data_IF_917027058814
#
_entry.id   IF_917027058814
#
_cell.length_a   1.000
_cell.length_b   1.000
_cell.length_c   1.000
_cell.angle_alpha   90.00
_cell.angle_beta   90.00
_cell.angle_gamma   90.00
#
_symmetry.space_group_name_H-M   'P 1'
#
loop_
_entity.id
_entity.type
_entity.pdbx_description
1 polymer ?
#
# COMPACT_ATOMS: atom_id res chain seq x y z
N UNK A 1 -0.97 62.60 8.10
CA UNK A 1 -1.90 61.02 7.38
C UNK A 1 -1.20 60.57 7.23
N UNK A 2 -1.56 59.14 7.59
CA UNK A 2 -1.35 57.99 7.31
C UNK A 2 -1.13 57.40 5.95
N UNK A 3 0.07 57.43 5.10
CA UNK A 3 -0.51 56.71 3.63
C UNK A 3 -0.38 55.34 3.65
N UNK A 4 -1.49 54.82 3.09
CA UNK A 4 -1.42 53.36 2.76
C UNK A 4 -0.99 52.76 1.93
N UNK A 5 0.26 52.27 1.62
CA UNK A 5 1.17 51.57 0.84
C UNK A 5 0.33 50.05 0.26
N UNK A 6 -0.18 50.64 -1.08
CA UNK A 6 -1.08 49.12 -1.35
C UNK A 6 0.65 48.14 -2.21
N UNK A 7 0.24 47.24 -1.70
CA UNK A 7 1.34 46.16 -2.66
C UNK A 7 0.26 45.42 -3.35
N UNK A 8 0.59 45.22 -4.50
CA UNK A 8 0.01 44.36 -5.26
C UNK A 8 0.87 42.99 -5.49
N UNK A 9 0.32 41.65 -5.19
CA UNK A 9 0.71 40.82 -5.65
C UNK A 9 0.26 40.17 -6.34
N UNK A 10 0.81 39.92 -7.41
CA UNK A 10 0.43 39.40 -9.18
C UNK A 10 0.24 38.17 -9.30
N UNK A 11 1.06 36.79 -8.48
CA UNK A 11 1.30 35.43 -8.60
C UNK A 11 1.33 35.34 -7.55
N UNK A 12 0.73 33.87 -7.14
CA UNK A 12 1.08 32.46 -6.01
C UNK A 12 1.91 31.72 -6.03
N UNK A 13 2.87 31.72 -7.18
CA UNK A 13 3.20 30.46 -7.70
C UNK A 13 4.03 30.09 -6.72
N UNK A 14 4.96 31.28 -5.95
CA UNK A 14 5.65 30.46 -4.79
C UNK A 14 4.77 29.45 -3.42
N UNK A 15 3.72 29.42 -3.48
CA UNK A 15 3.05 28.55 -2.89
C UNK A 15 2.76 28.97 -0.87
N UNK A 16 2.90 28.23 -0.08
CA UNK A 16 2.75 28.35 0.89
C UNK A 16 4.46 28.65 1.13
N UNK A 17 4.82 29.54 2.03
CA UNK A 17 6.44 29.99 2.09
C UNK A 17 6.82 29.53 3.99
N UNK A 18 7.48 29.16 4.12
CA UNK A 18 8.33 28.75 5.50
C UNK A 18 8.10 29.77 6.51
N UNK A 19 7.73 29.85 7.93
CA UNK A 19 8.25 30.71 8.80
C UNK A 19 9.53 31.70 8.97
N UNK A 20 10.54 30.63 8.04
CA UNK A 20 11.76 31.69 8.24
C UNK A 20 11.90 32.41 6.77
N UNK A 21 10.98 32.10 5.86
CA UNK A 21 11.25 33.19 4.54
C UNK A 21 10.69 34.24 4.92
N UNK A 22 9.68 34.85 6.13
CA UNK A 22 9.35 35.73 6.51
C UNK A 22 10.02 37.15 6.67
N UNK A 23 10.08 38.34 5.74
CA UNK A 23 10.45 38.90 5.72
C UNK A 23 11.22 39.30 4.61
N UNK A 24 11.75 38.07 4.12
CA UNK A 24 12.57 37.95 3.30
C UNK A 24 12.41 38.62 1.80
N UNK A 25 12.15 40.05 1.86
CA UNK A 25 11.88 40.85 0.98
C UNK A 25 13.03 40.71 -0.78
N UNK A 26 14.26 40.21 -0.27
CA UNK A 26 15.03 40.11 -0.96
C UNK A 26 14.47 38.87 -2.05
N UNK A 27 14.00 37.86 -1.83
CA UNK A 27 13.79 36.51 -2.69
C UNK A 27 12.26 36.83 -3.18
N UNK A 28 12.53 36.66 -4.65
CA UNK A 28 11.49 36.87 -5.41
C UNK A 28 10.58 35.85 -5.07
N UNK A 29 10.46 34.56 -4.16
CA UNK A 29 9.74 33.73 -3.68
C UNK A 29 8.78 33.84 -2.62
N UNK A 30 9.47 35.27 -1.93
CA UNK A 30 8.83 36.03 -0.90
C UNK A 30 7.45 36.69 -1.87
N UNK A 31 7.77 37.49 -2.41
CA UNK A 31 7.35 38.26 -3.06
C UNK A 31 5.17 37.48 -4.16
N UNK A 32 5.84 36.11 -4.32
CA UNK A 32 4.63 35.51 -4.81
C UNK A 32 4.21 34.33 -3.94
N UNK A 33 4.59 34.45 -2.53
CA UNK A 33 4.63 33.26 -1.41
C UNK A 33 3.38 33.60 -0.73
N UNK A 34 2.66 32.60 -0.18
CA UNK A 34 1.49 32.90 0.40
C UNK A 34 1.99 32.61 2.16
N UNK A 35 1.60 33.63 3.02
CA UNK A 35 1.87 32.81 5.00
C UNK A 35 0.65 31.62 5.26
N UNK A 36 0.02 31.29 4.58
CA UNK A 36 -1.27 30.25 4.25
C UNK A 36 -1.83 29.94 3.34
N UNK A 37 -1.64 28.81 3.38
CA UNK A 37 -2.02 27.98 1.63
C UNK A 37 -2.99 27.21 2.07
N UNK A 38 -4.13 27.34 2.65
CA UNK A 38 -5.29 26.11 3.07
C UNK A 38 -6.71 26.09 1.92
N UNK A 39 -6.85 24.58 1.80
CA UNK A 39 -7.56 24.23 0.50
C UNK A 39 -7.92 25.24 -0.73
N UNK A 40 -6.18 25.37 -1.23
CA UNK A 40 -6.02 25.72 -2.62
C UNK A 40 -5.10 25.56 -3.11
N UNK A 41 -5.29 25.30 -4.47
CA UNK A 41 -3.91 24.99 -5.09
C UNK A 41 -3.52 25.87 -6.41
N UNK A 42 -1.67 26.40 -5.85
CA UNK A 42 -0.92 27.35 -6.36
C UNK A 42 -0.71 26.52 -7.91
N UNK A 43 -0.94 27.56 -9.03
CA UNK A 43 -0.27 26.71 -9.92
C UNK A 43 1.20 27.38 -10.61
N UNK A 44 1.72 26.84 -11.00
CA UNK A 44 2.92 27.25 -11.77
C UNK A 44 3.12 28.37 -12.45
N UNK A 45 2.00 29.11 -12.97
CA UNK A 45 1.40 30.04 -13.76
C UNK A 45 1.49 31.19 -12.85
N UNK A 46 0.66 31.33 -12.13
CA UNK A 46 0.38 32.54 -10.74
C UNK A 46 -0.78 32.06 -10.32
N UNK A 47 -1.69 31.65 -10.89
CA UNK A 47 -3.53 32.06 -10.02
C UNK A 47 -3.42 30.81 -9.38
N UNK A 48 -4.62 31.42 -8.33
CA UNK A 48 -5.15 29.66 -7.57
C UNK A 48 -6.24 29.22 -7.87
N UNK A 49 -6.33 28.29 -7.76
CA UNK A 49 -7.53 27.99 -7.41
C UNK A 49 -8.12 27.11 -6.11
N UNK A 50 -9.61 26.78 -6.13
CA UNK A 50 -10.33 25.87 -4.69
C UNK A 50 -9.70 24.75 -5.56
N UNK A 51 -8.61 23.88 -3.91
CA UNK A 51 -9.07 22.24 -4.16
C UNK A 51 -10.46 22.12 -4.53
N UNK A 52 -10.23 20.82 -5.52
CA UNK A 52 -11.71 19.98 -5.70
C UNK A 52 -12.07 19.09 -4.24
N UNK A 53 -13.64 19.06 -4.50
CA UNK A 53 -14.17 18.32 -3.32
C UNK A 53 -14.30 16.97 -3.38
N UNK A 54 -14.34 16.65 -2.23
CA UNK A 54 -14.88 14.87 -2.27
C UNK A 54 -15.87 14.85 -3.02
N UNK A 55 -16.03 13.33 -3.58
CA UNK A 55 -17.24 12.78 -4.15
C UNK A 55 -17.53 11.55 -3.27
N UNK A 56 -18.73 11.18 -2.66
CA UNK A 56 -19.20 10.46 -2.37
C UNK A 56 -19.22 9.13 -2.55
N UNK A 57 -18.41 8.07 -2.66
CA UNK A 57 -18.75 6.97 -3.51
C UNK A 57 -19.64 5.85 -2.95
N UNK A 58 -19.75 5.47 -1.61
CA UNK A 58 -19.99 4.47 -0.82
C UNK A 58 -19.95 4.39 0.63
N UNK A 59 -20.97 4.15 1.36
CA UNK A 59 -20.27 3.46 2.67
C UNK A 59 -19.77 2.20 3.22
N UNK A 60 -18.93 2.27 3.83
CA UNK A 60 -18.56 0.78 3.77
C UNK A 60 -18.95 -0.26 4.80
N UNK A 61 -18.51 -1.23 4.89
CA UNK A 61 -19.93 -2.35 4.79
C UNK A 61 -20.65 -1.95 6.55
N UNK A 62 -19.22 -1.91 7.49
CA UNK A 62 -19.43 -1.45 8.86
C UNK A 62 -18.53 -0.18 9.41
N UNK A 63 -19.50 0.92 9.74
CA UNK A 63 -18.67 2.07 10.16
C UNK A 63 -18.41 1.92 11.23
N UNK A 64 -18.46 1.11 12.33
CA UNK A 64 -17.93 1.07 13.57
C UNK A 64 -16.23 0.57 13.64
N UNK A 65 -16.19 -0.13 12.27
CA UNK A 65 -14.69 -0.92 12.62
C UNK A 65 -13.93 -0.27 11.23
N UNK A 66 -12.41 -0.28 11.21
CA UNK A 66 -11.18 0.35 10.88
C UNK A 66 -11.33 -0.11 9.37
N UNK A 67 -11.29 0.74 8.19
CA UNK A 67 -10.74 0.30 6.59
C UNK A 67 -9.64 0.87 6.75
N UNK A 68 -9.14 -0.15 5.37
CA UNK A 68 -7.87 0.49 4.49
C UNK A 68 -8.11 0.50 3.58
N UNK A 69 -7.90 1.39 2.65
CA UNK A 69 -8.23 1.58 0.84
C UNK A 69 -6.40 1.56 0.34
N UNK A 70 -6.36 0.59 -0.36
CA UNK A 70 -5.57 0.30 -1.57
C UNK A 70 -5.41 0.56 -2.65
N UNK A 71 -4.41 1.67 -3.68
CA UNK A 71 -4.63 1.74 -4.62
C UNK A 71 -4.05 0.52 -5.38
N UNK A 72 -4.79 0.44 -6.69
CA UNK A 72 -4.35 -0.81 -7.70
C UNK A 72 -4.29 -0.08 -8.91
N UNK A 73 -3.69 0.10 -9.52
CA UNK A 73 -2.73 0.38 -10.79
C UNK A 73 -2.67 -0.43 -12.07
N UNK A 74 -4.23 -0.81 -12.78
CA UNK A 74 -4.00 -1.79 -13.92
C UNK A 74 -3.22 -0.70 -15.17
N UNK A 75 -3.72 0.26 -15.22
CA UNK A 75 -2.96 0.75 -16.65
C UNK A 75 -3.30 2.44 -16.22
N UNK A 76 -2.67 3.55 -17.13
CA UNK A 76 -2.90 5.00 -16.83
C UNK A 76 -4.72 5.62 -16.84
N UNK A 77 -5.42 4.38 -17.76
CA UNK A 77 -7.13 4.89 -17.96
C UNK A 77 -7.81 3.91 -16.70
N UNK A 78 -6.89 3.25 -16.35
CA UNK A 78 -8.00 1.92 -15.33
C UNK A 78 -7.16 1.67 -14.14
N UNK A 79 -7.69 2.45 -12.95
CA UNK A 79 -7.69 2.05 -11.74
C UNK A 79 -8.76 1.70 -10.66
N UNK A 80 -8.52 0.87 -9.75
CA UNK A 80 -8.97 0.46 -8.48
C UNK A 80 -8.79 1.14 -7.07
N UNK A 81 -9.48 1.29 -6.90
CA UNK A 81 -9.31 1.22 -5.41
C UNK A 81 -9.73 0.30 -4.13
N UNK A 82 -9.22 -0.68 -3.76
CA UNK A 82 -9.40 -1.98 -2.94
C UNK A 82 -9.53 -1.50 -1.44
N UNK A 83 -10.74 -1.39 -0.64
CA UNK A 83 -11.09 -1.62 0.24
C UNK A 83 -11.25 -2.63 1.14
N UNK A 84 -9.92 -2.85 1.69
CA UNK A 84 -9.95 -4.20 2.95
C UNK A 84 -10.66 -3.38 4.18
N UNK A 85 -11.66 -4.16 4.95
CA UNK A 85 -11.57 -4.21 5.87
C UNK A 85 -12.07 -5.30 6.38
N UNK A 86 -12.85 -5.71 7.43
CA UNK A 86 -12.53 -7.03 8.64
C UNK A 86 -13.55 -8.42 7.81
N UNK A 87 -12.64 -9.10 7.65
CA UNK A 87 -12.75 -9.97 6.61
C UNK A 87 -13.41 -9.90 5.68
N UNK A 88 -13.17 -8.75 4.96
CA UNK A 88 -13.67 -8.56 3.05
C UNK A 88 -12.71 -7.58 2.56
N UNK A 89 -12.70 -7.51 1.31
CA UNK A 89 -12.47 -6.70 0.43
C UNK A 89 -13.60 -6.36 -0.16
N UNK A 90 -13.66 -5.12 -1.10
CA UNK A 90 -14.50 -4.57 -1.96
C UNK A 90 -13.74 -3.88 -2.76
N UNK A 91 -13.99 -3.30 -4.09
CA UNK A 91 -13.48 -2.64 -5.52
C UNK A 91 -14.19 -1.73 -5.68
N UNK A 92 -13.44 -0.53 -6.03
CA UNK A 92 -14.04 0.38 -6.49
C UNK A 92 -13.62 1.22 -7.89
N UNK A 93 -14.10 1.53 -8.41
CA UNK A 93 -13.66 1.87 -9.74
C UNK A 93 -14.39 3.14 -10.26
N UNK A 94 -13.57 4.15 -11.48
CA UNK A 94 -14.53 5.22 -11.81
C UNK A 94 -15.28 6.30 -10.80
N UNK A 95 -15.04 6.12 -9.99
CA UNK A 95 -15.94 6.73 -8.55
C UNK A 95 -17.19 6.15 -8.08
N UNK A 96 -17.22 4.75 -8.78
CA UNK A 96 -18.09 3.73 -7.84
C UNK A 96 -17.76 2.46 -7.42
N UNK A 97 -18.76 2.10 -6.81
CA UNK A 97 -18.30 0.42 -6.24
C UNK A 97 -18.74 -0.47 -7.10
N UNK A 98 -17.53 -1.70 -7.19
CA UNK A 98 -18.35 -2.92 -8.34
C UNK A 98 -19.51 -3.81 -7.62
N UNK A 99 -20.15 -3.99 -8.70
CA UNK A 99 -21.84 -4.50 -8.22
C UNK A 99 -21.54 -5.88 -8.61
N UNK A 100 -22.01 -6.99 -7.69
CA UNK A 100 -22.56 -8.26 -8.23
C UNK A 100 -24.04 -8.27 -7.53
N UNK A 101 -24.76 -7.61 -9.00
CA UNK A 101 -26.31 -8.01 -8.92
C UNK A 101 -26.56 -6.44 -8.33
N UNK A 102 -27.20 -6.62 -7.21
CA UNK A 102 -27.81 -5.65 -6.45
C UNK A 102 -26.77 -5.42 -5.09
N UNK A 103 -25.78 -6.43 -4.81
CA UNK A 103 -25.00 -6.14 -3.65
C UNK A 103 -23.48 -5.52 -4.05
N UNK A 104 -22.28 -5.11 -3.31
CA UNK A 104 -21.19 -4.45 -3.51
C UNK A 104 -20.50 -5.81 -3.89
N UNK A 105 -19.64 -5.77 -4.73
CA UNK A 105 -19.31 -6.64 -5.31
C UNK A 105 -17.64 -7.12 -4.08
N UNK A 106 -17.39 -8.40 -3.21
CA UNK A 106 -16.52 -8.28 -2.30
C UNK A 106 -16.00 -9.91 -2.33
N UNK A 107 -15.04 -10.23 -1.63
CA UNK A 107 -14.08 -11.16 -1.72
C UNK A 107 -14.20 -11.78 -0.14
N UNK A 108 -13.84 -12.85 0.59
CA UNK A 108 -13.97 -12.45 2.00
C UNK A 108 -11.69 -12.72 1.82
N UNK A 109 -11.59 -12.04 3.09
CA UNK A 109 -10.16 -12.08 3.27
C UNK A 109 -9.76 -12.44 4.82
N UNK A 110 -8.96 -13.35 5.13
CA UNK A 110 -8.51 -13.27 6.53
C UNK A 110 -8.32 -12.61 7.25
N UNK A 111 -7.62 -11.11 7.23
CA UNK A 111 -7.26 -9.82 8.02
C UNK A 111 -8.38 -9.93 9.16
N UNK A 112 -8.38 -9.25 10.17
CA UNK A 112 -8.99 -8.60 10.90
C UNK A 112 -8.94 -7.23 10.86
N UNK A 113 -9.81 -6.30 11.58
CA UNK A 113 -9.67 -4.34 11.64
C UNK A 113 -8.27 -3.78 11.99
N UNK A 114 -8.00 -4.55 13.02
CA UNK A 114 -6.84 -4.32 13.66
C UNK A 114 -5.40 -4.98 12.99
N UNK A 115 -5.08 -5.81 12.04
CA UNK A 115 -3.85 -5.92 11.24
C UNK A 115 -3.76 -5.16 10.10
N UNK A 116 -5.10 -4.71 9.40
CA UNK A 116 -5.43 -4.07 8.15
C UNK A 116 -3.95 -2.90 8.50
N UNK A 117 -3.61 -2.12 9.10
CA UNK A 117 -2.38 -1.53 8.74
C UNK A 117 -1.46 -1.73 9.04
N UNK A 118 -1.13 -3.03 9.47
CA UNK A 118 0.28 -3.97 9.46
C UNK A 118 0.55 -4.62 8.04
N UNK A 119 -0.77 -5.20 7.39
CA UNK A 119 -0.52 -5.57 6.25
C UNK A 119 0.55 -4.58 5.08
N UNK A 120 1.54 -5.57 4.60
CA UNK A 120 2.84 -4.74 3.80
C UNK A 120 2.18 -5.31 2.14
N UNK A 121 2.69 -4.96 1.27
CA UNK A 121 1.72 -5.29 0.06
C UNK A 121 2.98 -4.96 -1.22
N UNK A 122 2.89 -5.34 -2.32
CA UNK A 122 3.53 -4.55 -3.16
C UNK A 122 2.44 -5.45 -4.56
N UNK A 123 2.65 -4.19 -5.68
CA UNK A 123 1.52 -4.79 -6.64
C UNK A 123 2.47 -4.65 -8.09
N UNK A 124 2.45 -5.69 -8.51
CA UNK A 124 3.22 -6.55 -10.10
C UNK A 124 1.99 -6.83 -10.75
N UNK A 125 1.69 -5.88 -11.97
CA UNK A 125 1.29 -6.50 -13.15
C UNK A 125 -0.92 -6.75 -12.08
N UNK A 126 -1.24 -7.64 -12.43
CA UNK A 126 -2.86 -7.99 -12.18
C UNK A 126 -3.15 -8.95 -10.92
N UNK A 127 -1.84 -8.46 -9.55
CA UNK A 127 -2.00 -9.07 -8.53
C UNK A 127 -0.91 -7.97 -7.75
N UNK A 128 -1.57 -8.09 -6.46
CA UNK A 128 -1.00 -7.16 -5.40
C UNK A 128 -0.55 -9.01 -4.29
N UNK A 129 0.58 -8.65 -3.84
CA UNK A 129 1.11 -9.73 -2.73
C UNK A 129 0.78 -8.92 -1.29
N UNK A 130 0.42 -9.69 -0.59
CA UNK A 130 0.13 -9.32 1.08
C UNK A 130 0.79 -9.97 1.58
N UNK A 131 1.46 -9.62 2.51
CA UNK A 131 2.42 -10.29 4.02
C UNK A 131 1.49 -9.42 4.96
N UNK A 132 2.24 -10.54 6.05
CA UNK A 132 2.00 -10.26 7.21
C UNK A 132 2.24 -11.22 8.71
N UNK A 133 3.01 -11.22 9.89
CA UNK A 133 3.65 -11.35 10.66
C UNK A 133 2.31 -12.66 10.67
N UNK A 134 1.30 -12.88 10.95
CA UNK A 134 0.39 -13.83 11.26
C UNK A 134 -0.11 -14.39 10.48
N UNK A 135 -0.08 -13.98 9.02
CA UNK A 135 -0.68 -14.77 7.92
C UNK A 135 0.17 -15.11 6.94
N UNK A 136 0.02 -15.96 6.74
CA UNK A 136 0.73 -16.98 5.07
C UNK A 136 0.24 -15.78 3.96
N UNK A 137 1.46 -15.50 3.32
CA UNK A 137 1.61 -14.49 2.28
C UNK A 137 0.52 -15.05 1.14
N UNK A 138 -0.41 -13.97 0.82
CA UNK A 138 -1.53 -14.02 0.42
C UNK A 138 -1.37 -13.19 -0.98
N UNK A 139 -2.26 -13.19 -2.27
CA UNK A 139 -2.15 -12.63 -3.31
C UNK A 139 -3.82 -12.45 -3.80
N UNK A 140 -3.73 -11.14 -3.92
CA UNK A 140 -5.19 -10.64 -4.53
C UNK A 140 -4.88 -10.52 -6.03
N UNK A 141 -5.55 -11.62 -6.99
CA UNK A 141 -5.57 -11.66 -8.47
C UNK A 141 -6.88 -11.35 -8.98
N UNK A 142 -6.28 -10.75 -9.89
CA UNK A 142 -7.29 -9.50 -11.03
C UNK A 142 -7.81 -10.52 -11.47
N UNK A 143 -8.21 -11.37 -12.25
CA UNK A 143 -8.98 -11.89 -13.35
C UNK A 143 -9.91 -11.24 -14.60
N UNK A 144 -10.62 -9.93 -13.80
CA UNK A 144 -11.54 -9.35 -14.66
C UNK A 144 -12.20 -8.19 -14.29
N UNK A 145 -12.51 -7.16 -14.13
CA UNK A 145 -13.03 -5.95 -14.19
C UNK A 145 -13.76 -6.75 -12.30
N UNK A 146 -14.65 -7.81 -12.30
CA UNK A 146 -15.71 -8.01 -11.74
C UNK A 146 -15.16 -9.74 -11.20
N UNK A 147 -13.82 -10.43 -11.54
CA UNK A 147 -13.42 -11.93 -10.82
C UNK A 147 -12.23 -10.74 -10.33
N UNK A 148 -11.87 -11.17 -9.01
CA UNK A 148 -10.92 -11.45 -8.52
C UNK A 148 -11.13 -12.22 -7.67
N UNK A 149 -9.52 -12.55 -7.18
CA UNK A 149 -9.34 -13.91 -6.52
C UNK A 149 -8.58 -13.71 -5.33
N UNK A 150 -8.60 -13.76 -4.29
CA UNK A 150 -7.60 -14.67 -3.10
C UNK A 150 -6.98 -15.91 -3.21
N UNK A 151 -5.41 -16.03 -2.93
CA UNK A 151 -5.03 -16.73 -3.20
C UNK A 151 -3.65 -17.15 -2.12
N UNK A 152 -3.84 -18.03 -1.54
CA UNK A 152 -2.62 -18.02 -0.59
C UNK A 152 -1.65 -18.90 -1.40
N UNK A 153 -0.10 -18.11 -0.87
CA UNK A 153 1.34 -18.38 -1.72
C UNK A 153 1.54 -19.88 -1.04
N UNK A 154 1.64 -20.87 -1.59
CA UNK A 154 2.50 -22.51 -1.19
C UNK A 154 4.07 -22.39 -1.66
N UNK A 155 4.62 -22.61 -0.46
CA UNK A 155 6.45 -23.07 -0.61
C UNK A 155 6.36 -23.95 -0.34
N UNK A 156 5.52 -24.90 -0.95
CA UNK A 156 5.84 -26.48 -0.76
C UNK A 156 7.18 -26.86 -1.97
N UNK A 157 7.68 -27.60 -1.35
CA UNK A 157 8.89 -28.33 -2.33
C UNK A 157 8.23 -29.14 -3.61
N UNK A 158 8.52 -29.11 -4.78
CA UNK A 158 8.13 -29.74 -6.06
C UNK A 158 9.03 -31.06 -5.36
N UNK A 159 9.86 -31.19 -5.06
CA UNK A 159 10.72 -32.52 -4.37
C UNK A 159 10.13 -33.32 -4.09
N UNK A 160 9.90 -34.40 -4.24
CA UNK A 160 9.67 -35.75 -3.10
C UNK A 160 10.30 -35.80 -2.40
N UNK A 161 9.81 -35.72 -0.81
CA UNK A 161 10.48 -35.97 0.13
C UNK A 161 11.19 -37.35 0.29
N UNK A 162 12.74 -37.46 0.49
CA UNK A 162 13.99 -38.20 0.14
C UNK A 162 13.26 -39.25 0.77
N UNK A 163 12.91 -40.50 0.60
CA UNK A 163 12.66 -42.23 1.25
C UNK A 163 14.30 -42.58 1.95
N UNK A 164 14.01 -43.32 2.73
CA UNK A 164 15.15 -44.36 3.15
C UNK A 164 16.24 -43.39 3.53
N UNK A 165 16.84 -41.99 4.18
CA UNK A 165 17.43 -41.57 4.35
C UNK A 165 17.54 -42.69 6.24
N UNK A 166 19.02 -42.91 5.64
CA UNK A 166 19.83 -43.27 6.74
C UNK A 166 20.98 -42.93 7.27
N UNK A 167 21.22 -42.58 8.65
CA UNK A 167 22.42 -41.87 9.12
C UNK A 167 23.32 -43.11 9.94
N UNK A 168 24.48 -43.33 8.97
CA UNK A 168 25.09 -44.04 9.83
C UNK A 168 26.32 -43.85 10.77
N UNK A 169 26.59 -43.73 11.70
CA UNK A 169 27.48 -43.64 12.93
C UNK A 169 28.86 -44.23 12.38
N UNK A 170 29.70 -43.70 11.84
CA UNK A 170 31.66 -44.43 12.08
C UNK A 170 32.00 -43.97 13.24
N UNK A 171 32.19 -45.00 14.01
CA UNK A 171 33.26 -44.97 15.51
C UNK A 171 34.48 -45.67 14.67
N UNK A 172 35.16 -44.57 14.70
CA UNK A 172 36.49 -44.88 14.48
C UNK A 172 37.21 -44.87 15.86
N UNK A 173 37.41 -46.34 15.86
CA UNK A 173 38.39 -47.42 16.56
C UNK A 173 39.98 -47.09 16.61
N UNK A 174 39.94 -46.24 17.24
CA UNK A 174 41.95 -45.52 16.95
C UNK A 174 42.13 -44.09 17.90
N UNK A 175 42.76 -44.49 18.88
CA UNK A 175 43.53 -43.26 19.61
C UNK A 175 43.51 -41.94 19.42
N UNK A 176 42.90 -40.95 19.13
CA UNK A 176 43.15 -40.28 19.10
C UNK A 176 41.90 -38.63 18.60
N UNK A 177 41.73 -38.17 19.85
CA UNK A 177 40.00 -37.77 19.84
C UNK A 177 39.08 -38.11 20.01
N UNK A 178 38.51 -38.19 20.73
CA UNK A 178 37.12 -38.46 21.36
C UNK A 178 35.77 -37.76 21.41
N UNK A 179 35.57 -36.87 20.44
CA UNK A 179 34.88 -36.27 20.20
C UNK A 179 34.46 -36.28 18.88
N UNK A 180 35.04 -36.45 18.21
CA UNK A 180 34.46 -36.31 16.25
C UNK A 180 34.20 -37.67 15.72
N UNK A 181 32.37 -37.49 16.40
CA UNK A 181 31.61 -37.93 15.60
C UNK A 181 31.31 -37.47 14.21
N UNK A 182 31.25 -38.44 13.25
CA UNK A 182 31.43 -38.26 11.93
C UNK A 182 29.93 -39.05 11.50
N UNK A 183 28.72 -37.77 11.00
CA UNK A 183 27.89 -39.09 10.54
C UNK A 183 27.73 -38.63 8.89
N UNK A 184 27.41 -39.87 8.64
CA UNK A 184 27.14 -39.26 7.04
C UNK A 184 25.74 -40.29 6.50
N UNK A 185 25.01 -38.92 6.20
CA UNK A 185 23.89 -39.20 5.42
C UNK A 185 24.23 -39.64 3.66
N UNK A 186 23.33 -40.89 3.77
CA UNK A 186 23.07 -41.63 2.30
C UNK A 186 21.28 -41.64 2.04
N UNK A 187 21.50 -41.31 0.73
CA UNK A 187 20.00 -41.05 0.28
C UNK A 187 19.94 -41.72 -1.31
N UNK A 188 18.95 -42.36 -1.76
CA UNK A 188 18.46 -42.96 -2.72
C UNK A 188 17.75 -42.32 -3.55
#
# INVERSE_FOLDING_TARGET
MSGSTKVLQRSFAGGEISPEMFGRTDDTKYQTGLETCLNFLCRPQGPIENRPGFEFVREVKDSSKKVRLIPFIFNAQQTFVIELGHKYARFHSFGATLMNGNQPYEITTPWDEDDLFELEYVQSNDIITVTHEDYAPTEIRRYSNTDWRLATISFSSTLATPTNVTAVRETTTGNEDKNADKYTFQYK
#
